data_IF_377914790201
#
_entry.id   IF_377914790201
#
_cell.length_a   1.000
_cell.length_b   1.000
_cell.length_c   1.000
_cell.angle_alpha   90.00
_cell.angle_beta   90.00
_cell.angle_gamma   90.00
#
_symmetry.space_group_name_H-M   'P 1'
#
loop_
_entity.id
_entity.type
_entity.pdbx_description
1 polymer ?
#
# COMPACT_ATOMS: atom_id res chain seq x y z
N UNK A 1 7.73 9.56 -14.62
CA UNK A 1 8.77 8.83 -14.48
C UNK A 1 9.01 8.06 -15.54
N UNK A 2 10.04 7.38 -16.10
CA UNK A 2 10.04 6.54 -16.89
C UNK A 2 11.22 5.72 -16.38
N UNK A 3 11.04 4.72 -16.13
CA UNK A 3 11.84 3.26 -15.60
C UNK A 3 12.63 2.32 -17.15
N UNK A 4 12.21 2.47 -18.38
CA UNK A 4 12.48 1.58 -19.50
C UNK A 4 13.86 1.49 -19.38
N UNK A 5 14.47 2.21 -18.98
CA UNK A 5 16.01 2.25 -19.02
C UNK A 5 16.94 1.59 -18.01
N UNK A 6 15.78 1.28 -16.62
CA UNK A 6 16.13 1.00 -15.25
C UNK A 6 16.82 -1.03 -15.75
N UNK A 7 17.94 -1.15 -15.08
CA UNK A 7 18.21 -2.95 -15.20
C UNK A 7 17.07 -3.61 -14.52
N UNK A 8 17.26 -4.77 -14.40
CA UNK A 8 16.21 -5.75 -13.42
C UNK A 8 16.81 -5.58 -12.50
N UNK A 9 18.08 -5.79 -11.55
CA UNK A 9 18.42 -5.33 -10.24
C UNK A 9 18.27 -4.25 -9.47
N UNK A 10 18.40 -3.00 -10.32
CA UNK A 10 17.63 -1.63 -9.83
C UNK A 10 16.24 -1.68 -9.64
N UNK A 11 15.51 -2.09 -10.72
CA UNK A 11 13.98 -2.53 -10.83
C UNK A 11 13.36 -3.34 -9.64
N UNK A 12 14.24 -4.20 -8.99
CA UNK A 12 14.60 -5.03 -7.93
C UNK A 12 14.52 -4.61 -6.61
N UNK A 13 15.73 -3.71 -6.48
CA UNK A 13 15.75 -3.08 -5.47
C UNK A 13 14.62 -1.85 -5.49
N UNK A 14 14.83 -1.57 -6.15
CA UNK A 14 13.21 -0.07 -6.24
C UNK A 14 11.63 -0.82 -5.41
N UNK A 15 11.69 -1.50 -6.36
CA UNK A 15 10.57 -2.38 -6.24
C UNK A 15 10.20 -3.03 -4.30
N UNK A 16 11.32 -3.72 -3.90
CA UNK A 16 11.89 -3.96 -2.28
C UNK A 16 11.63 -2.71 -1.49
N UNK A 17 12.63 -1.67 -1.87
CA UNK A 17 12.61 -0.01 -1.19
C UNK A 17 10.58 0.39 -0.91
N UNK A 18 10.04 0.22 -2.16
CA UNK A 18 8.32 0.49 -1.88
C UNK A 18 7.87 -0.14 -1.25
N UNK A 19 7.94 -1.66 -1.64
CA UNK A 19 7.28 -2.34 -0.80
C UNK A 19 7.41 -2.42 0.84
N UNK A 20 8.87 -2.00 1.06
CA UNK A 20 8.85 -1.76 2.69
C UNK A 20 8.25 -0.91 3.21
N UNK A 21 8.73 0.57 2.28
CA UNK A 21 7.69 2.00 2.85
C UNK A 21 6.29 1.27 2.97
N UNK A 22 5.50 0.88 2.12
CA UNK A 22 3.86 0.47 2.39
C UNK A 22 3.37 -0.50 3.36
N UNK A 23 4.55 -1.42 2.86
CA UNK A 23 3.80 -2.44 3.48
C UNK A 23 4.54 -3.23 4.99
N UNK A 24 5.72 -3.11 5.30
CA UNK A 24 6.61 -3.78 6.58
C UNK A 24 7.00 -2.33 7.00
N UNK A 25 7.07 -0.97 7.02
CA UNK A 25 7.61 0.00 7.84
C UNK A 25 6.45 0.59 8.70
N UNK A 26 7.00 0.79 10.38
CA UNK A 26 6.00 0.94 11.46
C UNK A 26 6.96 2.43 11.48
N UNK A 27 7.30 3.24 10.73
CA UNK A 27 8.10 4.26 10.82
C UNK A 27 7.07 5.38 10.56
N UNK A 28 7.22 6.65 11.39
CA UNK A 28 6.34 7.91 10.93
C UNK A 28 6.76 8.61 10.11
N UNK A 29 7.90 8.65 9.35
CA UNK A 29 8.57 9.11 8.33
C UNK A 29 7.99 8.21 6.97
N UNK A 30 7.97 7.49 7.06
CA UNK A 30 7.11 6.43 6.18
C UNK A 30 5.59 6.66 5.84
N UNK A 31 4.66 7.16 6.92
CA UNK A 31 3.75 7.36 7.20
C UNK A 31 3.31 8.71 6.14
N UNK A 32 4.08 9.21 5.88
CA UNK A 32 3.89 10.32 5.50
C UNK A 32 3.60 10.34 3.76
N UNK A 33 4.24 9.45 3.22
CA UNK A 33 4.41 9.00 2.02
C UNK A 33 3.67 7.62 1.59
N UNK A 34 3.21 6.70 2.71
CA UNK A 34 3.08 5.21 2.31
C UNK A 34 1.32 5.48 1.26
N UNK A 35 0.83 6.60 2.06
CA UNK A 35 -0.58 6.67 1.88
C UNK A 35 -0.61 7.76 0.48
N UNK A 36 0.68 8.27 -0.14
CA UNK A 36 0.77 8.44 -1.52
C UNK A 36 0.30 8.14 -2.53
N UNK A 37 -0.36 8.20 -3.80
CA UNK A 37 -1.43 7.63 -5.22
C UNK A 37 0.18 7.63 -5.64
N UNK A 38 0.75 8.45 -5.80
CA UNK A 38 2.55 8.28 -6.48
C UNK A 38 3.10 7.10 -6.18
N UNK A 39 3.24 7.12 -4.46
CA UNK A 39 4.41 6.09 -4.23
C UNK A 39 3.66 4.78 -5.06
N UNK A 40 2.55 4.29 -4.72
CA UNK A 40 1.52 3.28 -5.34
C UNK A 40 1.65 3.38 -6.68
N UNK A 41 2.09 3.87 -7.75
CA UNK A 41 1.97 4.05 -9.15
C UNK A 41 3.48 3.80 -9.29
N UNK A 42 4.41 4.63 -8.48
CA UNK A 42 5.80 4.13 -8.81
C UNK A 42 6.20 2.59 -8.50
N UNK A 43 5.49 2.23 -7.04
CA UNK A 43 6.00 0.40 -6.96
C UNK A 43 4.90 0.14 -7.97
N UNK A 44 3.76 0.09 -8.77
CA UNK A 44 3.08 -1.13 -9.47
C UNK A 44 4.26 -0.54 -10.72
N UNK A 45 4.69 0.31 -11.35
CA UNK A 45 5.13 0.60 -12.76
C UNK A 45 6.67 0.24 -12.66
N UNK A 46 7.43 0.08 -11.43
CA UNK A 46 8.57 -0.48 -11.27
C UNK A 46 8.70 -2.11 -11.42
N UNK A 47 7.58 -2.33 -10.60
CA UNK A 47 7.56 -3.77 -10.62
C UNK A 47 6.58 -4.16 -12.10
N UNK A 48 5.77 -3.88 -12.91
CA UNK A 48 5.16 -4.33 -14.10
C UNK A 48 6.49 -4.11 -15.07
N UNK A 49 7.57 -3.35 -15.03
CA UNK A 49 8.60 -3.45 -15.96
C UNK A 49 9.24 -4.51 -15.78
N UNK A 50 9.94 -4.65 -14.28
CA UNK A 50 10.29 -5.94 -14.09
C UNK A 50 9.83 -7.49 -14.40
N UNK A 51 8.66 -7.36 -14.26
CA UNK A 51 7.94 -8.88 -14.64
C UNK A 51 7.86 -8.61 -16.64
N UNK A 52 7.66 -7.72 -17.07
CA UNK A 52 7.87 -7.46 -18.70
C UNK A 52 9.46 -8.00 -19.36
N UNK A 53 10.57 -7.29 -18.31
CA UNK A 53 11.60 -7.75 -18.83
C UNK A 53 11.82 -9.37 -18.44
N UNK A 54 11.40 -9.94 -17.13
CA UNK A 54 11.87 -11.30 -17.02
C UNK A 54 11.16 -12.48 -17.56
N UNK A 55 10.04 -11.99 -18.50
CA UNK A 55 9.08 -12.63 -19.10
C UNK A 55 9.81 -12.24 -20.26
N UNK A 56 10.26 -11.89 -21.07
CA UNK A 56 11.48 -11.67 -22.14
C UNK A 56 12.61 -12.40 -21.97
N UNK A 57 13.48 -12.50 -21.05
CA UNK A 57 14.63 -13.97 -20.80
C UNK A 57 13.99 -15.04 -20.40
N UNK A 58 12.88 -15.44 -20.55
CA UNK A 58 12.23 -16.14 -20.74
C UNK A 58 12.16 -17.07 -18.86
N UNK A 59 12.25 -15.79 -17.84
CA UNK A 59 12.03 -16.30 -16.39
C UNK A 59 11.02 -16.83 -16.02
N UNK A 60 10.48 -18.27 -15.52
CA UNK A 60 9.66 -18.76 -15.19
C UNK A 60 8.50 -18.01 -14.31
N UNK A 61 8.98 -17.81 -12.89
CA UNK A 61 8.07 -17.11 -12.08
C UNK A 61 7.55 -15.92 -12.71
N UNK A 62 7.80 -15.30 -13.00
CA UNK A 62 7.30 -13.57 -13.21
C UNK A 62 5.69 -14.34 -14.31
N UNK A 63 5.60 -15.17 -14.99
CA UNK A 63 4.61 -15.32 -15.97
C UNK A 63 3.11 -15.66 -14.98
N UNK A 64 3.68 -16.57 -13.61
CA UNK A 64 2.34 -16.25 -12.61
C UNK A 64 2.00 -15.25 -12.24
N UNK A 65 2.92 -14.11 -12.20
CA UNK A 65 2.24 -12.61 -11.39
C UNK A 65 1.72 -11.82 -12.90
N UNK A 66 2.44 -12.34 -13.40
CA UNK A 66 1.35 -11.15 -15.02
C UNK A 66 -0.05 -12.37 -14.84
N UNK A 67 0.09 -13.26 -14.86
CA UNK A 67 -1.31 -14.07 -15.55
C UNK A 67 -2.64 -13.64 -14.36
N UNK A 68 -1.79 -14.02 -12.67
CA UNK A 68 -2.79 -13.54 -11.89
C UNK A 68 -3.06 -11.68 -11.23
N UNK A 69 -2.05 -11.23 -12.04
CA UNK A 69 -1.96 -9.92 -11.29
C UNK A 69 -1.58 -9.80 -10.06
N UNK A 70 -1.81 -8.57 -9.09
CA UNK A 70 -1.32 -8.24 -7.88
C UNK A 70 -2.24 -9.04 -6.96
N UNK A 71 -1.55 -9.88 -5.94
CA UNK A 71 -1.92 -10.47 -4.73
C UNK A 71 -2.90 -9.68 -3.78
N UNK A 72 -3.96 -10.15 -3.55
CA UNK A 72 -5.04 -9.50 -1.82
C UNK A 72 -3.69 -9.81 -1.29
N UNK A 73 -4.16 -8.73 0.03
CA UNK A 73 -3.86 -8.85 1.28
C UNK A 73 -4.71 -8.90 2.23
N UNK A 74 -6.05 -9.84 1.99
CA UNK A 74 -6.95 -9.58 3.17
C UNK A 74 -6.98 -10.79 3.93
N UNK A 75 -5.90 -11.83 3.89
CA UNK A 75 -5.37 -12.44 4.99
C UNK A 75 -4.12 -12.42 5.31
N UNK A 76 -3.30 -11.30 4.95
CA UNK A 76 -1.70 -10.40 5.68
C UNK A 76 -2.02 -9.94 6.41
N UNK A 77 -2.06 -10.54 7.94
CA UNK A 77 -2.28 -10.10 9.17
C UNK A 77 -1.13 -9.27 9.49
N UNK A 78 0.30 -9.22 9.01
CA UNK A 78 1.31 -8.27 8.85
C UNK A 78 1.57 -7.30 8.16
N UNK A 79 0.69 -7.39 7.09
CA UNK A 79 0.35 -6.07 5.86
C UNK A 79 -0.60 -4.95 6.61
N UNK A 80 -1.82 -6.36 7.02
CA UNK A 80 -3.13 -5.29 7.59
C UNK A 80 -2.81 -4.55 9.31
N UNK A 81 -1.48 -5.23 9.66
CA UNK A 81 -1.38 -3.80 11.01
C UNK A 81 -0.11 -2.97 10.53
N UNK A 82 0.14 -3.10 9.14
CA UNK A 82 1.16 -2.05 9.25
C UNK A 82 0.72 -0.91 8.39
N UNK A 83 -0.41 -1.26 7.74
CA UNK A 83 -1.80 -0.47 7.08
C UNK A 83 -2.31 0.39 8.15
N UNK A 84 -3.06 -0.44 9.46
CA UNK A 84 -3.34 -0.29 10.27
C UNK A 84 -2.31 1.41 11.00
N UNK A 85 -1.26 0.91 11.29
CA UNK A 85 -0.64 1.78 11.57
C UNK A 85 -0.13 2.81 10.57
N UNK A 86 -0.37 3.08 9.72
CA UNK A 86 -0.07 4.27 8.86
C UNK A 86 -1.32 5.15 8.79
N UNK A 87 -2.53 4.43 9.17
CA UNK A 87 -3.87 5.30 9.46
C UNK A 87 -4.24 5.67 10.19
N UNK A 88 -3.38 5.11 11.58
CA UNK A 88 -3.71 6.07 12.78
C UNK A 88 -2.57 6.98 13.02
N UNK A 89 -1.79 7.13 11.91
CA UNK A 89 -0.86 8.33 11.84
C UNK A 89 -1.41 9.69 11.12
N UNK A 90 -2.76 9.10 10.14
CA UNK A 90 -3.37 10.36 9.71
C UNK A 90 -4.21 11.58 10.83
N UNK A 91 -3.39 12.79 10.75
CA UNK A 91 -4.12 13.86 11.38
C UNK A 91 -5.29 14.28 10.83
N UNK A 92 -5.99 14.51 11.78
CA UNK A 92 -8.04 14.85 11.26
C UNK A 92 -8.31 14.07 10.02
N UNK A 93 -8.05 12.83 10.44
CA UNK A 93 -9.04 11.93 9.96
C UNK A 93 -10.49 11.90 10.02
N UNK A 94 -10.83 12.23 11.26
CA UNK A 94 -12.29 12.22 11.56
C UNK A 94 -12.97 13.77 10.79
N UNK A 95 -12.41 14.42 10.17
CA UNK A 95 -12.72 15.67 9.57
C UNK A 95 -12.25 15.27 8.04
N UNK A 96 -12.09 14.40 7.68
CA UNK A 96 -11.99 13.94 6.39
C UNK A 96 -13.83 13.51 6.15
N UNK A 97 -13.64 13.59 4.74
CA UNK A 97 -15.21 12.98 4.50
C UNK A 97 -14.99 11.30 3.88
N UNK A 98 -15.99 10.51 4.23
CA UNK A 98 -15.60 9.32 4.33
C UNK A 98 -15.06 8.49 2.50
N UNK A 99 -15.42 9.46 1.69
CA UNK A 99 -15.24 9.03 0.09
C UNK A 99 -13.28 9.32 0.52
N UNK A 100 -12.74 10.10 1.02
CA UNK A 100 -11.26 10.81 1.13
C UNK A 100 -10.76 9.48 2.16
N UNK A 101 -11.09 8.87 3.23
CA UNK A 101 -10.94 7.76 4.01
C UNK A 101 -10.35 6.97 3.47
N UNK A 102 -11.69 6.13 2.59
CA UNK A 102 -11.85 5.49 1.54
C UNK A 102 -10.89 5.45 0.41
N UNK A 103 -10.79 6.77 -0.04
CA UNK A 103 -9.77 6.71 -1.07
C UNK A 103 -8.17 6.52 -0.78
N UNK A 104 -7.59 7.00 0.34
CA UNK A 104 -6.87 7.06 1.18
C UNK A 104 -6.06 5.77 1.73
N UNK A 105 -7.28 4.88 2.03
CA UNK A 105 -7.07 3.77 2.25
C UNK A 105 -7.10 2.94 0.94
N UNK A 106 -7.53 2.71 0.07
CA UNK A 106 -7.23 2.17 -1.33
C UNK A 106 -6.01 2.42 -2.02
N UNK A 107 -5.27 4.08 -1.88
CA UNK A 107 -3.93 4.52 -1.84
C UNK A 107 -2.82 3.48 -1.30
N UNK A 108 -3.07 3.47 0.27
CA UNK A 108 -2.68 2.65 0.63
C UNK A 108 -1.94 0.88 0.46
N UNK A 109 -3.30 0.61 -0.05
CA UNK A 109 -2.90 -0.79 -0.75
C UNK A 109 -2.95 -1.05 -1.63
N UNK A 110 -2.99 -0.12 -2.77
CA UNK A 110 -2.47 0.27 -3.73
C UNK A 110 -1.19 0.10 -4.18
N UNK A 111 -0.27 -1.55 -4.90
CA UNK A 111 -1.10 -1.62 -6.20
C UNK A 111 -1.57 -3.40 -5.65
N UNK A 112 -1.39 -4.04 -4.65
CA UNK A 112 -2.10 -5.12 -4.05
C UNK A 112 -3.67 -4.80 -3.93
N UNK A 113 -4.80 -5.58 -3.87
CA UNK A 113 -5.83 -5.78 -3.33
C UNK A 113 -6.21 -6.28 -2.56
N UNK A 114 -7.36 -5.62 -1.96
CA UNK A 114 -8.51 -5.76 -0.70
C UNK A 114 -9.41 -5.97 -1.15
N UNK A 115 -10.80 -6.92 -0.86
CA UNK A 115 -12.10 -6.69 -0.72
C UNK A 115 -12.52 -5.66 -0.29
N UNK A 116 -13.74 -5.46 -0.78
CA UNK A 116 -14.86 -4.31 0.63
C UNK A 116 -14.69 -4.66 2.03
N UNK A 117 -14.98 -5.99 2.21
CA UNK A 117 -15.01 -5.82 3.76
C UNK A 117 -13.62 -5.61 4.39
N UNK A 118 -12.90 -6.00 3.99
CA UNK A 118 -11.21 -5.57 4.17
C UNK A 118 -11.04 -4.24 4.31
N UNK A 119 -11.82 -3.25 3.03
CA UNK A 119 -11.69 -1.92 3.24
C UNK A 119 -12.46 -1.20 4.41
N UNK A 120 -13.88 -1.71 4.11
CA UNK A 120 -14.64 -1.38 5.75
C UNK A 120 -14.07 -1.79 6.83
N UNK A 121 -13.16 -2.92 6.88
CA UNK A 121 -12.47 -3.37 8.58
C UNK A 121 -11.74 -1.89 8.89
N UNK A 122 -10.76 -1.50 7.73
CA UNK A 122 -9.94 -0.61 7.54
C UNK A 122 -10.33 1.10 7.95
N UNK A 123 -11.38 1.57 7.66
CA UNK A 123 -12.16 2.52 7.21
C UNK A 123 -12.27 2.48 9.05
N UNK A 124 -13.30 1.47 9.54
CA UNK A 124 -13.52 1.11 11.02
C UNK A 124 -12.64 1.17 11.91
N UNK A 125 -11.90 1.11 11.60
CA UNK A 125 -10.41 1.11 12.28
C UNK A 125 -10.19 2.35 12.79
N UNK A 126 -9.36 3.18 11.67
CA UNK A 126 -9.31 4.76 11.61
C UNK A 126 -10.52 5.45 12.20
N UNK A 127 -11.95 5.36 11.83
CA UNK A 127 -13.03 6.11 12.59
C UNK A 127 -12.91 5.71 14.43
N UNK A 128 -13.05 4.44 14.79
CA UNK A 128 -12.56 3.70 16.06
C UNK A 128 -11.40 4.96 16.50
N UNK A 129 -10.16 4.46 16.36
CA UNK A 129 -8.81 4.47 16.57
C UNK A 129 -8.58 6.42 16.88
N UNK A 130 -9.33 6.90 15.84
CA UNK A 130 -9.51 8.98 15.59
C UNK A 130 -10.36 9.52 16.65
N UNK A 131 -11.29 8.55 16.69
CA UNK A 131 -12.55 8.70 17.67
C UNK A 131 -11.93 9.55 19.00
N UNK A 132 -12.09 10.68 19.08
CA UNK A 132 -11.82 11.69 20.31
C UNK A 132 -12.51 10.72 21.86
N UNK A 133 -11.74 10.28 22.54
CA UNK A 133 -11.86 9.01 23.60
C UNK A 133 -13.62 10.16 24.37
N UNK A 134 -14.37 9.98 24.49
CA UNK A 134 -15.52 9.69 24.85
C UNK A 134 -15.58 10.47 26.54
N UNK A 135 -15.35 11.89 26.39
CA UNK A 135 -15.05 12.64 27.62
C UNK A 135 -14.67 11.63 28.50
N UNK A 136 -12.88 12.57 28.96
CA UNK A 136 -12.52 12.60 30.72
C UNK A 136 -13.01 13.69 31.13
N UNK A 137 -14.76 13.60 31.28
CA UNK A 137 -15.32 14.72 32.79
C UNK A 137 -14.08 14.70 33.53
N UNK A 138 -13.11 15.49 33.75
CA UNK A 138 -12.95 15.50 35.37
C UNK A 138 -13.51 16.66 35.74
#
# INVERSE_FOLDING_TARGET
>A
MDFSSFEPHELTALSKALHFIKFESEDSGASTIAGSPILGALYAKSTEILWQKAAASGAGPTKFFMANGWPSIDNDAEKLTVLKFHIAQVEGWNDLAESVQRGFISDLIYPLKATEQTLDSLLSFGNEHHSPEAGITR
#
